data_IF_736706748582
#
_entry.id   IF_736706748582
#
_cell.length_a   1.000
_cell.length_b   1.000
_cell.length_c   1.000
_cell.angle_alpha   90.00
_cell.angle_beta   90.00
_cell.angle_gamma   90.00
#
_symmetry.space_group_name_H-M   'P 1'
#
loop_
_entity.id
_entity.type
_entity.pdbx_description
1 polymer ?
2 non-polymer ?
#
# COMPACT_ATOMS: atom_id res chain seq x y z
N UNK A 19 29.09 7.82 15.61
CA UNK A 19 28.10 8.15 14.54
C UNK A 19 26.81 8.70 15.14
N UNK A 20 26.67 10.02 15.11
CA UNK A 20 25.44 10.66 15.56
C UNK A 20 24.25 10.38 14.65
N UNK A 21 24.51 9.84 13.46
CA UNK A 21 23.42 9.53 12.53
C UNK A 21 22.47 8.49 13.11
N UNK A 22 22.99 7.49 13.82
CA UNK A 22 22.14 6.44 14.34
C UNK A 22 21.11 6.99 15.32
N UNK A 23 21.50 7.96 16.15
CA UNK A 23 20.58 8.56 17.10
C UNK A 23 19.80 9.72 16.51
N UNK A 24 20.10 10.14 15.29
CA UNK A 24 19.41 11.27 14.68
C UNK A 24 17.95 10.92 14.41
N UNK A 25 17.10 11.95 14.41
CA UNK A 25 15.67 11.74 14.26
C UNK A 25 15.33 11.09 12.92
N UNK A 26 16.02 11.50 11.86
CA UNK A 26 15.70 10.96 10.53
C UNK A 26 15.89 9.45 10.50
N UNK A 27 17.00 8.95 11.02
CA UNK A 27 17.22 7.51 11.02
C UNK A 27 16.30 6.82 12.01
N UNK A 28 15.93 7.47 13.11
CA UNK A 28 14.96 6.87 14.01
C UNK A 28 13.63 6.64 13.30
N UNK A 29 13.18 7.63 12.53
CA UNK A 29 11.93 7.47 11.78
C UNK A 29 12.08 6.40 10.70
N UNK A 30 13.24 6.37 10.03
CA UNK A 30 13.47 5.31 9.05
C UNK A 30 13.36 3.94 9.69
N UNK A 31 14.01 3.74 10.84
CA UNK A 31 13.95 2.44 11.51
C UNK A 31 12.54 2.12 11.96
N UNK A 32 11.81 3.12 12.46
CA UNK A 32 10.44 2.87 12.86
C UNK A 32 9.57 2.39 11.71
N UNK A 33 9.66 3.09 10.57
CA UNK A 33 8.87 2.67 9.42
C UNK A 33 9.33 1.33 8.88
N UNK A 34 10.63 1.05 8.91
CA UNK A 34 11.12 -0.23 8.42
C UNK A 34 10.60 -1.37 9.29
N UNK A 35 10.70 -1.24 10.61
CA UNK A 35 10.22 -2.30 11.49
C UNK A 35 8.70 -2.40 11.50
N UNK A 36 7.99 -1.35 11.10
CA UNK A 36 6.55 -1.46 10.94
C UNK A 36 6.19 -2.19 9.65
N UNK A 37 6.76 -1.75 8.53
CA UNK A 37 6.40 -2.34 7.24
C UNK A 37 6.89 -3.78 7.11
N UNK A 38 8.00 -4.15 7.76
CA UNK A 38 8.43 -5.54 7.72
C UNK A 38 7.36 -6.44 8.34
N UNK A 39 6.91 -6.10 9.54
CA UNK A 39 5.85 -6.88 10.15
C UNK A 39 4.58 -6.87 9.33
N UNK A 40 4.24 -5.71 8.76
CA UNK A 40 3.03 -5.64 7.94
C UNK A 40 3.10 -6.60 6.77
N UNK A 41 4.20 -6.56 6.01
CA UNK A 41 4.32 -7.42 4.84
C UNK A 41 4.38 -8.89 5.23
N UNK A 42 5.10 -9.22 6.31
CA UNK A 42 5.18 -10.60 6.74
C UNK A 42 3.79 -11.13 7.13
N UNK A 43 3.01 -10.32 7.84
CA UNK A 43 1.67 -10.75 8.23
C UNK A 43 0.76 -10.87 7.02
N UNK A 44 0.88 -9.95 6.06
CA UNK A 44 0.08 -10.08 4.84
C UNK A 44 0.39 -11.39 4.13
N UNK A 45 1.67 -11.72 3.99
CA UNK A 45 2.06 -12.97 3.34
C UNK A 45 1.53 -14.17 4.13
N UNK A 46 1.61 -14.10 5.46
CA UNK A 46 1.10 -15.20 6.28
C UNK A 46 -0.39 -15.40 6.07
N UNK A 47 -1.17 -14.33 6.06
CA UNK A 47 -2.61 -14.47 5.89
C UNK A 47 -2.95 -14.97 4.50
N UNK A 48 -2.26 -14.46 3.47
CA UNK A 48 -2.51 -14.93 2.11
C UNK A 48 -2.21 -16.42 2.00
N UNK A 49 -1.08 -16.87 2.56
CA UNK A 49 -0.74 -18.29 2.51
C UNK A 49 -1.74 -19.10 3.30
N UNK A 50 -2.22 -18.57 4.43
CA UNK A 50 -3.23 -19.29 5.21
C UNK A 50 -4.49 -19.51 4.38
N UNK A 51 -4.98 -18.46 3.72
CA UNK A 51 -6.18 -18.61 2.90
C UNK A 51 -5.94 -19.57 1.74
N UNK A 52 -4.78 -19.48 1.09
CA UNK A 52 -4.50 -20.36 -0.04
C UNK A 52 -4.42 -21.81 0.41
N UNK A 53 -3.79 -22.06 1.56
CA UNK A 53 -3.52 -23.43 2.00
C UNK A 53 -4.75 -24.08 2.61
N UNK A 54 -5.38 -23.41 3.58
CA UNK A 54 -6.52 -23.99 4.27
C UNK A 54 -7.68 -24.22 3.30
N UNK A 55 -7.98 -23.21 2.49
CA UNK A 55 -9.13 -23.32 1.55
C UNK A 55 -8.57 -23.51 0.14
N UNK A 56 -9.01 -24.55 -0.56
CA UNK A 56 -8.58 -24.75 -1.95
C UNK A 56 -8.98 -23.57 -2.82
N UNK A 57 -10.21 -23.07 -2.64
CA UNK A 57 -10.66 -21.85 -3.35
C UNK A 57 -10.17 -20.64 -2.57
N UNK A 58 -9.74 -19.60 -3.26
CA UNK A 58 -9.21 -18.41 -2.58
C UNK A 58 -9.78 -17.17 -3.25
N UNK A 59 -9.61 -17.07 -4.57
CA UNK A 59 -10.08 -15.86 -5.30
C UNK A 59 -11.45 -15.41 -4.77
N UNK A 60 -12.41 -16.34 -4.69
CA UNK A 60 -13.75 -15.99 -4.14
C UNK A 60 -13.50 -15.38 -2.77
N UNK A 61 -12.77 -16.06 -1.91
CA UNK A 61 -12.58 -15.53 -0.53
C UNK A 61 -11.66 -14.31 -0.61
N UNK A 62 -10.42 -14.50 -1.03
CA UNK A 62 -9.56 -13.33 -1.14
C UNK A 62 -10.32 -12.13 -1.69
N UNK A 63 -11.25 -12.37 -2.61
CA UNK A 63 -12.10 -11.28 -3.08
C UNK A 63 -12.98 -10.75 -1.96
N UNK A 64 -13.51 -11.64 -1.13
CA UNK A 64 -14.28 -11.20 0.04
C UNK A 64 -13.39 -10.39 0.97
N UNK A 65 -12.14 -10.83 1.16
CA UNK A 65 -11.20 -10.07 1.97
C UNK A 65 -10.98 -8.68 1.39
N UNK A 66 -10.81 -8.59 0.07
CA UNK A 66 -10.63 -7.30 -0.56
C UNK A 66 -11.84 -6.39 -0.37
N UNK A 67 -13.04 -6.96 -0.54
CA UNK A 67 -14.25 -6.16 -0.45
C UNK A 67 -14.56 -5.75 0.99
N UNK A 68 -14.14 -6.54 1.98
CA UNK A 68 -14.35 -6.15 3.37
C UNK A 68 -13.24 -5.24 3.90
N UNK A 69 -12.07 -5.24 3.24
CA UNK A 69 -11.04 -4.29 3.62
C UNK A 69 -11.31 -2.93 2.97
N UNK A 70 -11.66 -2.94 1.69
CA UNK A 70 -11.72 -1.70 0.93
C UNK A 70 -12.82 -0.78 1.43
N UNK A 71 -14.04 -1.30 1.63
CA UNK A 71 -15.12 -0.45 2.11
C UNK A 71 -14.90 0.02 3.54
N UNK A 72 -14.43 -0.87 4.40
CA UNK A 72 -14.14 -0.48 5.78
C UNK A 72 -13.10 0.63 5.79
N UNK A 73 -12.08 0.53 4.96
CA UNK A 73 -11.14 1.64 4.83
C UNK A 73 -11.83 2.87 4.28
N UNK A 74 -12.66 2.69 3.25
CA UNK A 74 -13.33 3.82 2.61
C UNK A 74 -14.03 4.69 3.65
N UNK A 75 -14.70 4.06 4.61
CA UNK A 75 -15.45 4.83 5.61
C UNK A 75 -14.57 5.22 6.78
N UNK A 76 -14.03 4.23 7.48
CA UNK A 76 -13.28 4.51 8.69
C UNK A 76 -11.98 5.24 8.40
N UNK A 77 -11.60 5.45 7.14
CA UNK A 77 -10.39 6.19 6.83
C UNK A 77 -10.63 7.68 6.85
N UNK A 78 -11.75 8.13 6.28
CA UNK A 78 -12.17 9.50 6.53
C UNK A 78 -12.41 9.72 8.02
N UNK A 79 -13.06 8.75 8.68
CA UNK A 79 -13.28 8.93 10.11
C UNK A 79 -11.96 9.00 10.87
N UNK A 80 -10.95 8.24 10.44
CA UNK A 80 -9.64 8.28 11.08
C UNK A 80 -8.93 9.60 10.81
N UNK A 81 -8.99 10.07 9.56
CA UNK A 81 -8.45 11.38 9.26
C UNK A 81 -9.05 12.45 10.16
N UNK A 82 -10.32 12.32 10.49
CA UNK A 82 -10.87 13.15 11.56
C UNK A 82 -10.18 12.85 12.89
N UNK A 83 -9.90 11.57 13.16
CA UNK A 83 -9.28 11.19 14.43
C UNK A 83 -7.87 11.74 14.56
N UNK A 84 -7.07 11.70 13.48
CA UNK A 84 -5.65 11.99 13.60
C UNK A 84 -5.43 13.44 14.02
N UNK A 85 -6.08 14.38 13.34
CA UNK A 85 -5.83 15.78 13.64
C UNK A 85 -6.45 16.23 14.96
N UNK A 86 -7.44 15.49 15.47
CA UNK A 86 -8.14 15.93 16.68
C UNK A 86 -7.32 15.66 17.94
N UNK A 87 -6.81 14.44 18.09
CA UNK A 87 -6.20 14.02 19.34
C UNK A 87 -4.75 14.48 19.41
N UNK A 88 -4.06 14.08 20.47
CA UNK A 88 -2.66 14.45 20.64
C UNK A 88 -1.80 13.82 19.56
N UNK A 89 -0.71 14.52 19.22
CA UNK A 89 0.13 14.07 18.11
C UNK A 89 0.78 12.73 18.41
N UNK A 90 1.34 12.57 19.61
CA UNK A 90 2.04 11.33 19.94
C UNK A 90 1.07 10.25 20.39
N UNK A 91 0.01 10.63 21.10
CA UNK A 91 -0.91 9.63 21.63
C UNK A 91 -1.61 8.89 20.50
N UNK A 92 -1.98 9.60 19.43
CA UNK A 92 -2.67 8.94 18.33
C UNK A 92 -1.75 7.93 17.67
N UNK A 93 -0.50 8.28 17.43
CA UNK A 93 0.42 7.34 16.80
C UNK A 93 0.68 6.13 17.70
N UNK A 94 0.85 6.37 19.00
CA UNK A 94 1.07 5.24 19.91
C UNK A 94 -0.14 4.33 19.95
N UNK A 95 -1.34 4.90 19.99
CA UNK A 95 -2.55 4.08 20.01
C UNK A 95 -2.70 3.31 18.70
N UNK A 96 -2.37 3.94 17.57
CA UNK A 96 -2.43 3.24 16.30
C UNK A 96 -1.48 2.04 16.28
N UNK A 97 -0.25 2.25 16.75
CA UNK A 97 0.71 1.14 16.81
C UNK A 97 0.19 0.03 17.72
N UNK A 98 -0.34 0.41 18.89
CA UNK A 98 -0.86 -0.58 19.82
C UNK A 98 -1.97 -1.39 19.19
N UNK A 99 -2.93 -0.71 18.55
CA UNK A 99 -4.06 -1.41 17.96
C UNK A 99 -3.59 -2.33 16.84
N UNK A 100 -2.71 -1.85 15.97
CA UNK A 100 -2.25 -2.68 14.87
C UNK A 100 -1.56 -3.94 15.37
N UNK A 101 -0.61 -3.77 16.30
CA UNK A 101 0.15 -4.93 16.76
C UNK A 101 -0.70 -5.87 17.59
N UNK A 102 -1.64 -5.36 18.38
CA UNK A 102 -2.52 -6.23 19.15
C UNK A 102 -3.44 -7.01 18.22
N UNK A 103 -3.96 -6.36 17.18
CA UNK A 103 -4.79 -7.07 16.21
C UNK A 103 -4.00 -8.15 15.49
N UNK A 104 -2.75 -7.85 15.11
CA UNK A 104 -1.94 -8.88 14.47
C UNK A 104 -1.64 -10.01 15.45
N UNK A 105 -1.45 -9.70 16.73
CA UNK A 105 -1.22 -10.74 17.72
C UNK A 105 -2.43 -11.66 17.83
N UNK A 106 -3.62 -11.06 17.91
CA UNK A 106 -4.83 -11.87 18.00
C UNK A 106 -5.03 -12.72 16.74
N UNK A 107 -4.79 -12.13 15.57
CA UNK A 107 -4.91 -12.89 14.33
C UNK A 107 -3.92 -14.05 14.30
N UNK A 108 -2.68 -13.81 14.75
CA UNK A 108 -1.70 -14.87 14.81
C UNK A 108 -2.10 -15.98 15.77
N UNK A 109 -2.66 -15.61 16.92
CA UNK A 109 -3.11 -16.61 17.88
C UNK A 109 -4.23 -17.45 17.27
N UNK A 110 -5.20 -16.80 16.63
CA UNK A 110 -6.29 -17.55 16.01
C UNK A 110 -5.76 -18.44 14.91
N UNK A 111 -4.82 -17.96 14.11
CA UNK A 111 -4.24 -18.77 13.05
C UNK A 111 -3.51 -19.98 13.62
N UNK A 112 -2.75 -19.79 14.71
CA UNK A 112 -2.08 -20.91 15.35
C UNK A 112 -3.09 -21.94 15.84
N UNK A 113 -4.17 -21.48 16.46
CA UNK A 113 -5.18 -22.41 16.95
C UNK A 113 -5.86 -23.14 15.80
N UNK A 114 -6.04 -22.47 14.66
CA UNK A 114 -6.66 -23.11 13.50
C UNK A 114 -5.73 -24.17 12.93
N UNK A 115 -4.46 -23.83 12.72
CA UNK A 115 -3.53 -24.78 12.13
C UNK A 115 -3.35 -26.00 13.02
N UNK A 116 -3.25 -25.80 14.33
CA UNK A 116 -3.12 -26.91 15.26
C UNK A 116 -4.33 -27.83 15.19
N UNK A 117 -5.53 -27.26 15.10
CA UNK A 117 -6.77 -28.02 15.00
C UNK A 117 -7.25 -28.09 13.56
N UNK A 118 -6.33 -28.17 12.60
CA UNK A 118 -6.70 -28.24 11.20
C UNK A 118 -7.59 -29.46 10.93
N UNK A 119 -7.18 -30.62 11.44
CA UNK A 119 -7.92 -31.85 11.20
C UNK A 119 -9.00 -32.13 12.23
N UNK A 120 -9.11 -31.31 13.28
CA UNK A 120 -10.07 -31.54 14.34
C UNK A 120 -11.38 -30.78 14.15
N UNK A 121 -11.44 -29.86 13.17
CA UNK A 121 -12.68 -29.16 12.87
C UNK A 121 -13.18 -29.38 11.46
N UNK A 122 -12.31 -29.79 10.53
CA UNK A 122 -12.78 -30.15 9.20
C UNK A 122 -13.69 -31.36 9.20
N UNK A 123 -13.61 -32.19 10.24
CA UNK A 123 -14.39 -33.43 10.32
C UNK A 123 -15.39 -33.41 11.47
N UNK A 124 -14.93 -33.22 12.70
CA UNK A 124 -15.81 -33.37 13.85
C UNK A 124 -16.78 -32.19 14.00
N UNK A 125 -16.30 -30.97 13.82
CA UNK A 125 -17.12 -29.79 14.02
C UNK A 125 -17.90 -29.44 12.75
N UNK A 126 -18.99 -28.72 12.95
CA UNK A 126 -19.82 -28.29 11.84
C UNK A 126 -19.12 -27.20 11.05
N UNK A 127 -19.53 -27.06 9.78
CA UNK A 127 -18.94 -26.04 8.93
C UNK A 127 -19.11 -24.63 9.48
N UNK A 128 -20.13 -24.40 10.32
CA UNK A 128 -20.30 -23.10 10.93
C UNK A 128 -19.08 -22.70 11.74
N UNK A 129 -18.42 -23.66 12.39
CA UNK A 129 -17.24 -23.32 13.18
C UNK A 129 -16.12 -22.81 12.27
N UNK A 130 -15.88 -23.50 11.15
CA UNK A 130 -14.85 -23.04 10.22
C UNK A 130 -15.20 -21.68 9.64
N UNK A 131 -16.47 -21.48 9.28
CA UNK A 131 -16.87 -20.18 8.75
C UNK A 131 -16.71 -19.08 9.78
N UNK A 132 -17.02 -19.38 11.05
CA UNK A 132 -16.86 -18.40 12.11
C UNK A 132 -15.40 -18.07 12.34
N UNK A 133 -14.52 -19.07 12.27
CA UNK A 133 -13.09 -18.80 12.37
C UNK A 133 -12.62 -17.92 11.23
N UNK A 134 -13.10 -18.20 10.01
CA UNK A 134 -12.73 -17.34 8.88
C UNK A 134 -13.24 -15.93 9.07
N UNK A 135 -14.47 -15.78 9.57
CA UNK A 135 -15.02 -14.44 9.77
C UNK A 135 -14.26 -13.69 10.85
N UNK A 136 -13.89 -14.38 11.93
CA UNK A 136 -13.10 -13.73 12.98
C UNK A 136 -11.74 -13.30 12.45
N UNK A 137 -11.09 -14.15 11.67
CA UNK A 137 -9.82 -13.77 11.05
C UNK A 137 -10.01 -12.56 10.15
N UNK A 138 -11.08 -12.57 9.34
CA UNK A 138 -11.33 -11.44 8.44
C UNK A 138 -11.52 -10.16 9.23
N UNK A 139 -12.33 -10.20 10.28
CA UNK A 139 -12.62 -8.99 11.04
C UNK A 139 -11.37 -8.47 11.74
N UNK A 140 -10.58 -9.37 12.35
CA UNK A 140 -9.41 -8.91 13.08
C UNK A 140 -8.35 -8.40 12.11
N UNK A 141 -8.17 -9.07 10.98
CA UNK A 141 -7.24 -8.57 9.97
C UNK A 141 -7.71 -7.24 9.40
N UNK A 142 -9.03 -7.04 9.27
CA UNK A 142 -9.54 -5.76 8.81
C UNK A 142 -9.25 -4.65 9.82
N UNK A 143 -9.44 -4.93 11.10
CA UNK A 143 -9.05 -3.96 12.12
C UNK A 143 -7.57 -3.67 12.05
N UNK A 144 -6.76 -4.71 11.85
CA UNK A 144 -5.32 -4.52 11.75
C UNK A 144 -4.95 -3.63 10.56
N UNK A 145 -5.57 -3.87 9.40
CA UNK A 145 -5.27 -3.05 8.24
C UNK A 145 -5.77 -1.62 8.41
N UNK A 146 -6.90 -1.43 9.08
CA UNK A 146 -7.38 -0.09 9.37
C UNK A 146 -6.38 0.66 10.26
N UNK A 147 -5.90 -0.01 11.31
CA UNK A 147 -4.86 0.60 12.14
C UNK A 147 -3.61 0.87 11.34
N UNK A 148 -3.25 -0.01 10.42
CA UNK A 148 -2.08 0.22 9.57
C UNK A 148 -2.26 1.47 8.72
N UNK A 149 -3.46 1.66 8.16
CA UNK A 149 -3.72 2.88 7.41
C UNK A 149 -3.61 4.11 8.30
N UNK A 150 -4.14 4.02 9.53
CA UNK A 150 -4.03 5.15 10.46
C UNK A 150 -2.57 5.48 10.73
N UNK A 151 -1.75 4.46 10.99
CA UNK A 151 -0.34 4.68 11.26
C UNK A 151 0.38 5.24 10.04
N UNK A 152 0.07 4.70 8.86
CA UNK A 152 0.70 5.21 7.64
C UNK A 152 0.40 6.69 7.47
N UNK A 153 -0.86 7.08 7.64
CA UNK A 153 -1.20 8.49 7.58
C UNK A 153 -0.39 9.27 8.61
N UNK A 154 -0.60 8.97 9.89
CA UNK A 154 -0.05 9.80 10.95
C UNK A 154 1.47 9.91 10.89
N UNK A 155 2.16 8.90 10.34
CA UNK A 155 3.60 9.01 10.23
C UNK A 155 3.95 9.70 8.92
N UNK A 156 3.67 9.04 7.78
CA UNK A 156 4.20 9.53 6.52
C UNK A 156 3.69 10.91 6.15
N UNK A 157 2.41 11.22 6.36
CA UNK A 157 1.86 12.46 5.88
C UNK A 157 1.94 13.61 6.87
N UNK A 158 2.24 13.35 8.14
CA UNK A 158 2.34 14.41 9.14
C UNK A 158 3.73 14.49 9.78
N UNK A 159 4.24 13.39 10.34
CA UNK A 159 5.51 13.47 11.05
C UNK A 159 6.67 13.72 10.11
N UNK A 160 6.61 13.17 8.89
CA UNK A 160 7.66 13.47 7.93
C UNK A 160 7.69 14.96 7.61
N UNK A 161 6.52 15.55 7.38
CA UNK A 161 6.47 16.98 7.08
C UNK A 161 7.01 17.79 8.24
N UNK A 162 6.63 17.43 9.47
CA UNK A 162 7.08 18.20 10.63
C UNK A 162 8.59 18.06 10.82
N UNK A 163 9.10 16.82 10.78
CA UNK A 163 10.50 16.58 11.06
C UNK A 163 11.38 17.18 9.97
N UNK A 164 11.05 16.92 8.70
CA UNK A 164 11.84 17.48 7.61
C UNK A 164 11.75 19.00 7.60
N UNK A 165 10.66 19.56 8.10
CA UNK A 165 10.55 21.00 8.19
C UNK A 165 10.45 21.65 6.82
N UNK A 166 10.84 22.94 6.78
CA UNK A 166 10.74 23.71 5.56
C UNK A 166 11.70 23.24 4.48
N UNK A 167 12.74 22.49 4.84
CA UNK A 167 13.75 22.08 3.86
C UNK A 167 13.12 21.05 2.92
N UNK A 168 12.70 21.52 1.74
CA UNK A 168 11.99 20.66 0.82
C UNK A 168 12.85 19.50 0.32
N UNK A 169 14.14 19.74 0.08
CA UNK A 169 15.02 18.67 -0.39
C UNK A 169 15.09 17.54 0.63
N UNK A 170 15.17 17.88 1.92
CA UNK A 170 15.19 16.85 2.95
C UNK A 170 13.89 16.05 2.95
N UNK A 171 12.77 16.72 2.75
CA UNK A 171 11.49 16.02 2.67
C UNK A 171 11.49 15.04 1.50
N UNK A 172 11.96 15.49 0.33
CA UNK A 172 11.97 14.61 -0.84
C UNK A 172 12.88 13.41 -0.60
N UNK A 173 14.06 13.64 -0.01
CA UNK A 173 14.97 12.54 0.26
C UNK A 173 14.37 11.56 1.26
N UNK A 174 13.70 12.07 2.30
CA UNK A 174 13.09 11.17 3.28
C UNK A 174 12.00 10.33 2.64
N UNK A 175 11.15 10.94 1.80
CA UNK A 175 10.11 10.17 1.13
C UNK A 175 10.72 9.12 0.22
N UNK A 176 11.77 9.48 -0.52
CA UNK A 176 12.42 8.52 -1.40
C UNK A 176 13.00 7.36 -0.60
N UNK A 177 13.65 7.64 0.52
CA UNK A 177 14.22 6.57 1.33
C UNK A 177 13.15 5.65 1.89
N UNK A 178 12.04 6.23 2.35
CA UNK A 178 10.96 5.40 2.88
C UNK A 178 10.39 4.51 1.79
N UNK A 179 10.21 5.06 0.58
CA UNK A 179 9.74 4.22 -0.52
C UNK A 179 10.73 3.12 -0.87
N UNK A 180 12.03 3.42 -0.85
CA UNK A 180 13.03 2.40 -1.17
C UNK A 180 12.99 1.27 -0.16
N UNK A 181 12.94 1.59 1.13
CA UNK A 181 12.87 0.52 2.11
C UNK A 181 11.55 -0.22 2.00
N UNK A 182 10.46 0.47 1.67
CA UNK A 182 9.18 -0.21 1.46
C UNK A 182 9.31 -1.24 0.35
N UNK A 183 9.95 -0.86 -0.76
CA UNK A 183 10.08 -1.77 -1.90
C UNK A 183 10.97 -2.95 -1.55
N UNK A 184 12.13 -2.69 -0.96
CA UNK A 184 13.04 -3.78 -0.61
C UNK A 184 12.39 -4.74 0.37
N UNK A 185 11.68 -4.21 1.37
CA UNK A 185 10.96 -5.08 2.28
C UNK A 185 9.86 -5.84 1.57
N UNK A 186 9.17 -5.20 0.63
CA UNK A 186 8.08 -5.85 -0.07
C UNK A 186 8.57 -7.04 -0.88
N UNK A 187 9.80 -6.99 -1.39
CA UNK A 187 10.33 -8.13 -2.13
C UNK A 187 11.17 -9.07 -1.27
N UNK A 188 11.55 -8.67 -0.05
CA UNK A 188 12.34 -9.56 0.80
C UNK A 188 11.47 -10.35 1.78
N UNK A 189 10.46 -9.73 2.36
CA UNK A 189 9.68 -10.40 3.40
C UNK A 189 9.08 -11.72 2.93
N UNK A 190 8.42 -11.79 1.78
CA UNK A 190 7.94 -13.11 1.30
C UNK A 190 9.05 -14.12 1.16
N UNK A 191 10.23 -13.71 0.69
CA UNK A 191 11.35 -14.65 0.55
C UNK A 191 11.74 -15.22 1.90
N UNK A 192 11.94 -14.35 2.90
CA UNK A 192 12.35 -14.82 4.22
C UNK A 192 11.28 -15.71 4.84
N UNK A 193 10.01 -15.32 4.72
CA UNK A 193 8.95 -16.11 5.34
C UNK A 193 8.82 -17.46 4.65
N UNK A 194 9.00 -17.51 3.33
CA UNK A 194 8.98 -18.78 2.64
C UNK A 194 10.13 -19.67 3.04
N UNK A 195 11.32 -19.10 3.19
CA UNK A 195 12.45 -19.89 3.68
C UNK A 195 12.17 -20.42 5.08
N UNK A 196 11.55 -19.59 5.93
CA UNK A 196 11.21 -20.05 7.27
C UNK A 196 10.24 -21.22 7.21
N UNK A 197 9.17 -21.07 6.44
CA UNK A 197 8.14 -22.10 6.40
C UNK A 197 8.67 -23.40 5.82
N UNK A 198 9.46 -23.32 4.75
CA UNK A 198 10.03 -24.53 4.17
C UNK A 198 11.03 -25.18 5.11
N UNK A 199 11.94 -24.39 5.67
CA UNK A 199 12.95 -24.93 6.57
C UNK A 199 12.30 -25.54 7.82
N UNK A 200 11.31 -24.85 8.38
CA UNK A 200 10.64 -25.32 9.57
C UNK A 200 9.31 -25.99 9.28
N UNK A 201 8.22 -25.34 9.66
CA UNK A 201 6.88 -25.88 9.49
C UNK A 201 5.89 -24.72 9.46
N UNK A 202 4.78 -24.86 8.74
CA UNK A 202 3.78 -23.77 8.76
C UNK A 202 3.23 -23.51 10.15
N UNK A 203 3.09 -24.54 10.99
CA UNK A 203 2.58 -24.33 12.34
C UNK A 203 3.58 -23.53 13.16
N UNK A 204 4.86 -23.91 13.12
CA UNK A 204 5.86 -23.26 13.94
C UNK A 204 6.20 -21.87 13.39
N UNK A 205 6.37 -21.77 12.07
CA UNK A 205 6.74 -20.51 11.48
C UNK A 205 5.72 -19.41 11.69
N UNK A 206 4.43 -19.76 11.67
CA UNK A 206 3.40 -18.75 11.84
C UNK A 206 3.50 -18.09 13.20
N UNK A 207 3.76 -18.88 14.24
CA UNK A 207 3.95 -18.31 15.57
C UNK A 207 5.12 -17.35 15.65
N UNK A 208 6.17 -17.59 14.87
CA UNK A 208 7.32 -16.68 14.85
C UNK A 208 6.88 -15.26 14.52
N UNK A 209 5.85 -15.11 13.70
CA UNK A 209 5.39 -13.77 13.34
C UNK A 209 4.79 -13.07 14.54
N UNK A 210 4.06 -13.79 15.39
CA UNK A 210 3.50 -13.17 16.59
C UNK A 210 4.60 -12.62 17.49
N UNK A 211 5.63 -13.42 17.75
CA UNK A 211 6.73 -12.95 18.58
C UNK A 211 7.49 -11.81 17.94
N UNK A 212 7.73 -11.90 16.63
CA UNK A 212 8.42 -10.82 15.95
C UNK A 212 7.63 -9.52 16.02
N UNK A 213 6.30 -9.60 15.86
CA UNK A 213 5.48 -8.41 15.95
C UNK A 213 5.42 -7.88 17.37
N UNK A 214 5.47 -8.74 18.39
CA UNK A 214 5.52 -8.24 19.76
C UNK A 214 6.82 -7.51 20.04
N UNK A 215 7.95 -8.08 19.61
CA UNK A 215 9.24 -7.42 19.79
C UNK A 215 9.27 -6.11 19.03
N UNK A 216 8.77 -6.11 17.80
CA UNK A 216 8.70 -4.88 17.02
C UNK A 216 7.77 -3.89 17.68
N UNK A 217 6.70 -4.36 18.31
CA UNK A 217 5.80 -3.48 19.04
C UNK A 217 6.55 -2.75 20.14
N UNK A 218 7.28 -3.48 20.96
CA UNK A 218 8.01 -2.85 22.06
C UNK A 218 9.06 -1.87 21.52
N UNK A 219 9.89 -2.33 20.57
CA UNK A 219 10.96 -1.47 20.08
C UNK A 219 10.41 -0.25 19.36
N UNK A 220 9.29 -0.41 18.64
CA UNK A 220 8.70 0.71 17.91
C UNK A 220 8.07 1.70 18.87
N UNK A 221 7.44 1.22 19.95
CA UNK A 221 6.92 2.12 20.96
C UNK A 221 8.05 2.96 21.55
N UNK A 222 9.16 2.31 21.91
CA UNK A 222 10.30 3.04 22.44
C UNK A 222 10.83 4.03 21.40
N UNK A 223 10.91 3.60 20.14
CA UNK A 223 11.47 4.44 19.10
C UNK A 223 10.62 5.68 18.86
N UNK A 224 9.30 5.52 18.80
CA UNK A 224 8.44 6.68 18.65
C UNK A 224 8.51 7.60 19.86
N UNK A 225 8.58 7.03 21.06
CA UNK A 225 8.74 7.88 22.24
C UNK A 225 10.02 8.70 22.14
N UNK A 226 11.10 8.08 21.64
CA UNK A 226 12.36 8.80 21.48
C UNK A 226 12.24 9.90 20.44
N UNK A 227 11.72 9.58 19.25
CA UNK A 227 11.73 10.55 18.16
C UNK A 227 10.86 11.75 18.51
N UNK A 228 9.81 11.54 19.30
CA UNK A 228 8.99 12.67 19.73
C UNK A 228 9.81 13.63 20.59
N UNK A 229 10.69 13.11 21.44
CA UNK A 229 11.49 13.96 22.31
C UNK A 229 12.59 14.69 21.55
N UNK A 230 13.14 14.06 20.51
CA UNK A 230 14.27 14.67 19.81
C UNK A 230 13.87 16.00 19.17
N UNK A 231 12.71 16.04 18.53
CA UNK A 231 12.23 17.26 17.88
C UNK A 231 11.04 17.80 18.65
N UNK A 232 11.12 19.00 19.24
CA UNK A 232 9.97 19.53 19.98
C UNK A 232 8.86 20.09 19.10
N UNK A 233 9.14 20.32 17.82
CA UNK A 233 8.13 20.93 16.95
C UNK A 233 6.86 20.09 16.87
N UNK A 234 6.99 18.77 17.02
CA UNK A 234 5.84 17.89 16.88
C UNK A 234 4.74 18.22 17.88
N UNK A 235 5.11 18.66 19.09
CA UNK A 235 4.11 18.98 20.10
C UNK A 235 3.21 20.11 19.66
N UNK A 236 3.79 21.17 19.09
CA UNK A 236 2.99 22.30 18.63
C UNK A 236 2.00 21.84 17.58
N UNK A 237 0.77 22.31 17.68
CA UNK A 237 -0.28 21.91 16.74
C UNK A 237 -1.43 22.91 16.75
N UNK A 287 -28.91 7.82 15.25
CA UNK A 287 -28.83 8.91 16.21
C UNK A 287 -27.38 9.20 16.57
N UNK A 288 -26.66 8.16 17.00
CA UNK A 288 -25.26 8.32 17.37
C UNK A 288 -24.36 8.47 16.16
N UNK A 289 -24.82 8.07 14.98
CA UNK A 289 -24.03 8.09 13.76
C UNK A 289 -24.09 9.43 13.02
N UNK A 290 -24.82 10.40 13.56
CA UNK A 290 -24.91 11.70 12.89
C UNK A 290 -23.57 12.42 12.86
N UNK A 291 -22.82 12.38 13.96
CA UNK A 291 -21.58 13.15 14.06
C UNK A 291 -20.53 12.60 13.08
N UNK A 292 -20.29 11.29 13.05
CA UNK A 292 -19.30 10.78 12.08
C UNK A 292 -19.61 11.18 10.65
N UNK A 293 -20.88 11.12 10.24
CA UNK A 293 -21.26 11.54 8.90
C UNK A 293 -21.23 13.06 8.74
N UNK A 294 -21.34 13.81 9.83
CA UNK A 294 -21.08 15.24 9.76
C UNK A 294 -19.65 15.49 9.32
N UNK A 295 -18.70 14.75 9.90
CA UNK A 295 -17.31 14.82 9.46
C UNK A 295 -17.15 14.20 8.07
N UNK A 296 -17.77 13.04 7.84
CA UNK A 296 -17.63 12.38 6.55
C UNK A 296 -18.10 13.29 5.42
N UNK A 297 -19.28 13.91 5.58
CA UNK A 297 -19.72 14.89 4.61
C UNK A 297 -18.77 16.07 4.54
N UNK A 298 -18.33 16.55 5.71
CA UNK A 298 -17.38 17.66 5.74
C UNK A 298 -16.04 17.28 5.14
N UNK A 299 -15.56 16.06 5.40
CA UNK A 299 -14.25 15.68 4.91
C UNK A 299 -14.16 15.67 3.40
N UNK A 300 -15.13 15.04 2.73
CA UNK A 300 -15.09 14.97 1.27
C UNK A 300 -15.20 16.34 0.64
N UNK A 301 -16.18 17.14 1.09
CA UNK A 301 -16.34 18.47 0.52
C UNK A 301 -15.11 19.32 0.76
N UNK A 302 -14.39 19.08 1.87
CA UNK A 302 -13.11 19.76 2.07
C UNK A 302 -12.12 19.39 0.97
N UNK A 303 -12.16 18.15 0.50
CA UNK A 303 -11.25 17.73 -0.55
C UNK A 303 -11.46 18.53 -1.83
N UNK A 304 -12.72 18.79 -2.19
CA UNK A 304 -13.00 19.55 -3.41
C UNK A 304 -12.42 20.96 -3.31
N UNK A 305 -12.57 21.62 -2.16
CA UNK A 305 -12.11 22.99 -2.03
C UNK A 305 -10.60 23.10 -2.19
N UNK A 306 -9.86 22.06 -1.83
CA UNK A 306 -8.40 22.12 -1.92
C UNK A 306 -7.96 22.21 -3.37
N UNK A 307 -6.83 22.86 -3.65
CA UNK A 307 -6.36 22.96 -5.03
C UNK A 307 -5.70 21.69 -5.56
N UNK A 308 -5.50 20.69 -4.72
CA UNK A 308 -4.75 19.50 -5.08
C UNK A 308 -5.68 18.34 -5.44
N UNK A 309 -6.97 18.61 -5.63
CA UNK A 309 -7.94 17.52 -5.80
C UNK A 309 -7.64 16.71 -7.05
N UNK A 310 -7.36 17.37 -8.17
CA UNK A 310 -7.15 16.64 -9.42
C UNK A 310 -5.94 15.72 -9.33
N UNK A 311 -4.88 16.13 -8.61
CA UNK A 311 -3.74 15.25 -8.40
C UNK A 311 -4.16 14.01 -7.63
N UNK A 312 -5.00 14.17 -6.62
CA UNK A 312 -5.49 13.01 -5.88
C UNK A 312 -6.29 12.08 -6.76
N UNK A 313 -7.16 12.64 -7.61
CA UNK A 313 -7.95 11.80 -8.51
C UNK A 313 -7.04 11.04 -9.47
N UNK A 314 -6.02 11.73 -10.03
CA UNK A 314 -5.10 11.04 -10.91
C UNK A 314 -4.36 9.92 -10.22
N UNK A 315 -3.90 10.16 -9.00
CA UNK A 315 -3.22 9.11 -8.25
C UNK A 315 -4.15 7.95 -7.97
N UNK A 316 -5.42 8.22 -7.65
CA UNK A 316 -6.34 7.12 -7.39
C UNK A 316 -6.61 6.30 -8.65
N UNK A 317 -6.78 6.97 -9.80
CA UNK A 317 -6.98 6.23 -11.03
C UNK A 317 -5.77 5.37 -11.36
N UNK A 318 -4.56 5.90 -11.16
CA UNK A 318 -3.38 5.07 -11.31
C UNK A 318 -3.39 3.92 -10.31
N UNK A 319 -3.86 4.17 -9.09
CA UNK A 319 -3.90 3.12 -8.07
C UNK A 319 -4.74 1.95 -8.55
N UNK A 320 -5.88 2.24 -9.17
CA UNK A 320 -6.67 1.19 -9.81
C UNK A 320 -5.96 0.77 -11.09
N UNK A 321 -5.15 -0.27 -11.00
CA UNK A 321 -4.29 -0.68 -12.12
C UNK A 321 -4.09 -2.18 -12.05
N UNK A 322 -4.62 -2.90 -13.04
CA UNK A 322 -4.43 -4.35 -13.08
C UNK A 322 -2.98 -4.70 -13.36
N UNK A 323 -2.30 -3.90 -14.18
CA UNK A 323 -0.94 -4.22 -14.64
C UNK A 323 0.06 -3.92 -13.52
N UNK A 324 -0.12 -4.62 -12.41
CA UNK A 324 0.91 -4.70 -11.39
C UNK A 324 1.51 -6.09 -11.43
N UNK A 325 1.87 -6.59 -10.26
CA UNK A 325 2.50 -7.92 -10.15
C UNK A 325 1.84 -8.62 -8.96
N UNK A 326 0.59 -8.25 -8.67
CA UNK A 326 -0.13 -8.88 -7.54
C UNK A 326 -0.72 -10.24 -7.97
N UNK A 327 -1.52 -10.85 -7.10
CA UNK A 327 -2.07 -12.20 -7.35
C UNK A 327 -2.62 -12.42 -8.77
N UNK A 328 -3.30 -11.44 -9.37
CA UNK A 328 -3.93 -11.72 -10.69
C UNK A 328 -2.87 -11.83 -11.79
N UNK A 329 -1.85 -10.98 -11.76
CA UNK A 329 -0.76 -11.13 -12.76
C UNK A 329 0.00 -12.42 -12.44
N UNK A 330 0.05 -12.79 -11.15
CA UNK A 330 0.69 -14.08 -10.79
C UNK A 330 -0.08 -15.23 -11.45
N UNK A 331 -1.41 -15.15 -11.49
CA UNK A 331 -2.23 -16.17 -12.16
C UNK A 331 -2.06 -16.14 -13.67
N UNK A 332 -1.90 -14.94 -14.24
CA UNK A 332 -1.61 -14.90 -15.69
C UNK A 332 -0.31 -15.66 -15.92
N UNK A 333 0.63 -15.52 -14.98
CA UNK A 333 1.89 -16.30 -15.08
C UNK A 333 1.60 -17.79 -14.98
N UNK A 334 0.86 -18.21 -13.95
CA UNK A 334 0.44 -19.63 -13.87
C UNK A 334 0.02 -20.08 -15.27
N UNK A 335 -0.82 -19.29 -15.94
CA UNK A 335 -1.32 -19.70 -17.28
C UNK A 335 -0.22 -19.78 -18.33
N UNK A 336 0.50 -18.69 -18.60
CA UNK A 336 1.48 -18.74 -19.74
C UNK A 336 2.85 -19.30 -19.33
N UNK A 337 3.42 -18.81 -18.22
CA UNK A 337 4.72 -19.23 -17.75
C UNK A 337 4.90 -18.87 -16.29
N UNK A 338 5.40 -19.81 -15.49
CA UNK A 338 5.46 -19.59 -14.05
C UNK A 338 6.47 -20.54 -13.44
N UNK A 339 7.38 -20.01 -12.62
CA UNK A 339 8.29 -20.81 -11.83
C UNK A 339 8.84 -19.95 -10.71
N UNK A 340 9.33 -20.60 -9.66
CA UNK A 340 9.93 -19.87 -8.56
C UNK A 340 11.07 -18.99 -9.02
N UNK A 341 11.92 -19.51 -9.92
CA UNK A 341 12.99 -18.70 -10.47
C UNK A 341 12.43 -17.52 -11.26
N UNK A 342 11.40 -17.76 -12.07
CA UNK A 342 10.81 -16.68 -12.85
C UNK A 342 10.17 -15.63 -11.94
N UNK A 343 9.41 -16.09 -10.93
CA UNK A 343 8.81 -15.14 -10.00
C UNK A 343 9.86 -14.31 -9.30
N UNK A 344 10.92 -14.96 -8.81
CA UNK A 344 11.96 -14.23 -8.10
C UNK A 344 12.65 -13.23 -9.02
N UNK A 345 12.97 -13.65 -10.25
CA UNK A 345 13.64 -12.75 -11.18
C UNK A 345 12.77 -11.54 -11.49
N UNK A 346 11.49 -11.78 -11.77
CA UNK A 346 10.60 -10.67 -12.12
C UNK A 346 10.41 -9.73 -10.94
N UNK A 347 10.22 -10.26 -9.73
CA UNK A 347 10.02 -9.39 -8.58
C UNK A 347 11.30 -8.62 -8.25
N UNK A 348 12.47 -9.26 -8.41
CA UNK A 348 13.71 -8.55 -8.19
C UNK A 348 13.92 -7.43 -9.20
N UNK A 349 13.60 -7.70 -10.46
CA UNK A 349 13.67 -6.66 -11.48
C UNK A 349 12.71 -5.53 -11.14
N UNK A 350 11.50 -5.86 -10.69
CA UNK A 350 10.53 -4.83 -10.32
C UNK A 350 11.06 -3.97 -9.18
N UNK A 351 11.64 -4.59 -8.15
CA UNK A 351 12.18 -3.82 -7.03
C UNK A 351 13.35 -2.95 -7.47
N UNK A 352 14.26 -3.50 -8.29
CA UNK A 352 15.39 -2.72 -8.76
C UNK A 352 14.90 -1.53 -9.57
N UNK A 353 13.90 -1.74 -10.42
CA UNK A 353 13.38 -0.65 -11.24
C UNK A 353 12.60 0.35 -10.40
N UNK A 354 11.96 -0.10 -9.31
CA UNK A 354 11.32 0.85 -8.41
C UNK A 354 12.33 1.74 -7.71
N UNK A 355 13.45 1.15 -7.27
CA UNK A 355 14.52 1.95 -6.70
C UNK A 355 15.06 2.93 -7.74
N UNK A 356 15.24 2.46 -8.97
CA UNK A 356 15.67 3.36 -10.04
C UNK A 356 14.66 4.47 -10.25
N UNK A 357 13.37 4.17 -10.14
CA UNK A 357 12.35 5.20 -10.27
C UNK A 357 12.40 6.22 -9.16
N UNK A 358 12.65 5.77 -7.93
CA UNK A 358 12.78 6.71 -6.82
C UNK A 358 13.97 7.64 -7.03
N UNK A 359 15.11 7.09 -7.41
CA UNK A 359 16.28 7.94 -7.64
C UNK A 359 16.04 8.87 -8.82
N UNK A 360 15.34 8.39 -9.85
CA UNK A 360 15.00 9.25 -10.98
C UNK A 360 14.07 10.37 -10.55
N UNK A 361 13.13 10.08 -9.64
CA UNK A 361 12.27 11.13 -9.12
C UNK A 361 13.08 12.19 -8.40
N UNK A 362 14.03 11.77 -7.56
CA UNK A 362 14.88 12.74 -6.87
C UNK A 362 15.68 13.58 -7.87
N UNK A 363 16.24 12.93 -8.89
CA UNK A 363 17.04 13.65 -9.88
C UNK A 363 16.19 14.65 -10.65
N UNK A 364 15.00 14.24 -11.08
CA UNK A 364 14.12 15.14 -11.82
C UNK A 364 13.65 16.29 -10.95
N UNK A 365 13.39 16.04 -9.66
CA UNK A 365 13.06 17.13 -8.76
C UNK A 365 14.22 18.09 -8.60
N UNK A 366 15.46 17.57 -8.60
CA UNK A 366 16.60 18.46 -8.60
C UNK A 366 16.63 19.32 -9.87
N UNK A 367 16.34 18.72 -11.02
CA UNK A 367 16.35 19.48 -12.27
C UNK A 367 15.11 20.37 -12.38
N UNK A 368 13.93 19.75 -12.40
CA UNK A 368 12.68 20.50 -12.52
C UNK A 368 12.12 20.77 -11.13
N UNK A 369 10.87 21.21 -11.07
CA UNK A 369 10.22 21.42 -9.79
C UNK A 369 9.54 20.15 -9.34
N UNK A 370 8.22 20.21 -9.12
CA UNK A 370 7.46 19.03 -8.77
C UNK A 370 6.42 18.67 -9.82
N UNK A 371 5.63 19.65 -10.27
CA UNK A 371 4.55 19.35 -11.21
C UNK A 371 5.13 18.86 -12.53
N UNK A 372 6.20 19.50 -13.00
CA UNK A 372 6.85 19.03 -14.22
C UNK A 372 7.41 17.63 -14.06
N UNK A 373 7.95 17.31 -12.88
CA UNK A 373 8.44 15.96 -12.63
C UNK A 373 7.30 14.95 -12.71
N UNK A 374 6.16 15.27 -12.10
CA UNK A 374 5.01 14.38 -12.21
C UNK A 374 4.57 14.20 -13.64
N UNK A 375 4.54 15.29 -14.42
CA UNK A 375 4.14 15.19 -15.82
C UNK A 375 5.10 14.29 -16.59
N UNK A 376 6.41 14.45 -16.37
CA UNK A 376 7.39 13.64 -17.09
C UNK A 376 7.25 12.17 -16.69
N UNK A 377 7.10 11.89 -15.40
CA UNK A 377 6.95 10.51 -14.96
C UNK A 377 5.70 9.88 -15.56
N UNK A 378 4.60 10.64 -15.58
CA UNK A 378 3.38 10.13 -16.19
C UNK A 378 3.55 9.86 -17.66
N UNK A 379 4.25 10.75 -18.37
CA UNK A 379 4.50 10.52 -19.79
C UNK A 379 5.31 9.25 -20.01
N UNK A 380 6.34 9.04 -19.20
CA UNK A 380 7.14 7.82 -19.34
C UNK A 380 6.31 6.58 -19.06
N UNK A 381 5.52 6.60 -17.98
CA UNK A 381 4.70 5.44 -17.64
C UNK A 381 3.70 5.15 -18.75
N UNK A 382 3.04 6.19 -19.27
CA UNK A 382 2.08 6.00 -20.35
C UNK A 382 2.75 5.51 -21.61
N UNK A 383 3.98 5.97 -21.89
CA UNK A 383 4.70 5.51 -23.06
C UNK A 383 4.97 4.01 -22.98
N UNK A 384 5.52 3.54 -21.86
CA UNK A 384 5.82 2.12 -21.80
C UNK A 384 4.57 1.28 -21.60
N UNK A 385 3.48 1.85 -21.09
CA UNK A 385 2.22 1.10 -21.11
C UNK A 385 1.63 1.05 -22.51
N UNK A 386 1.91 2.05 -23.34
CA UNK A 386 1.59 1.95 -24.76
C UNK A 386 2.40 0.83 -25.39
N UNK A 387 3.67 0.70 -25.01
CA UNK A 387 4.45 -0.45 -25.46
C UNK A 387 3.83 -1.76 -24.98
N UNK A 388 3.34 -1.79 -23.74
CA UNK A 388 2.70 -3.00 -23.21
C UNK A 388 1.45 -3.36 -24.00
N UNK A 389 0.60 -2.36 -24.31
CA UNK A 389 -0.61 -2.63 -25.06
C UNK A 389 -0.27 -2.98 -26.50
N UNK A 390 0.84 -2.49 -27.03
CA UNK A 390 1.34 -2.97 -28.32
C UNK A 390 1.67 -4.45 -28.23
N UNK A 391 2.37 -4.84 -27.17
CA UNK A 391 2.68 -6.26 -26.96
C UNK A 391 1.40 -7.08 -26.93
N UNK A 392 0.39 -6.61 -26.20
CA UNK A 392 -0.88 -7.31 -26.16
C UNK A 392 -1.49 -7.38 -27.56
N UNK A 393 -1.39 -6.29 -28.31
CA UNK A 393 -1.98 -6.23 -29.65
C UNK A 393 -1.33 -7.25 -30.58
N UNK A 394 -0.01 -7.39 -30.51
CA UNK A 394 0.68 -8.35 -31.37
C UNK A 394 0.31 -9.77 -30.96
N UNK A 395 -0.20 -10.60 -31.87
CA UNK A 395 -0.50 -11.99 -31.51
C UNK A 395 0.73 -12.76 -31.06
N UNK A 450 3.95 -21.93 -31.38
CA UNK A 450 4.61 -22.19 -30.10
C UNK A 450 4.12 -21.22 -29.04
N UNK A 451 4.77 -21.24 -27.88
CA UNK A 451 4.42 -20.35 -26.78
C UNK A 451 4.84 -18.94 -27.16
N UNK A 452 3.92 -17.95 -27.15
CA UNK A 452 4.32 -16.58 -27.51
C UNK A 452 5.22 -15.95 -26.45
N UNK A 453 6.47 -16.42 -26.38
CA UNK A 453 7.39 -15.90 -25.36
C UNK A 453 7.60 -14.41 -25.53
N UNK A 454 7.53 -13.90 -26.76
CA UNK A 454 7.70 -12.46 -26.97
C UNK A 454 6.62 -11.68 -26.21
N UNK A 455 5.36 -12.12 -26.32
CA UNK A 455 4.26 -11.35 -25.77
C UNK A 455 4.34 -11.24 -24.26
N UNK A 456 4.53 -12.38 -23.57
CA UNK A 456 4.49 -12.36 -22.11
C UNK A 456 5.69 -11.59 -21.55
N UNK A 457 6.89 -11.84 -22.09
CA UNK A 457 8.07 -11.14 -21.60
C UNK A 457 7.98 -9.64 -21.88
N UNK A 458 7.46 -9.27 -23.06
CA UNK A 458 7.31 -7.84 -23.36
C UNK A 458 6.27 -7.20 -22.45
N UNK A 459 5.19 -7.91 -22.15
CA UNK A 459 4.21 -7.40 -21.19
C UNK A 459 4.86 -7.18 -19.83
N UNK A 460 5.69 -8.11 -19.39
CA UNK A 460 6.36 -7.94 -18.10
C UNK A 460 7.31 -6.76 -18.12
N UNK A 461 8.05 -6.57 -19.22
CA UNK A 461 8.94 -5.42 -19.31
C UNK A 461 8.15 -4.11 -19.28
N UNK A 462 7.02 -4.08 -19.98
CA UNK A 462 6.16 -2.92 -19.91
C UNK A 462 5.69 -2.64 -18.49
N UNK A 463 5.30 -3.70 -17.77
CA UNK A 463 4.90 -3.53 -16.38
C UNK A 463 6.04 -2.98 -15.55
N UNK A 464 7.27 -3.41 -15.84
CA UNK A 464 8.42 -2.98 -15.04
C UNK A 464 8.68 -1.48 -15.23
N UNK A 465 8.71 -1.03 -16.48
CA UNK A 465 8.88 0.40 -16.71
C UNK A 465 7.69 1.19 -16.20
N UNK A 466 6.48 0.62 -16.28
CA UNK A 466 5.32 1.26 -15.69
C UNK A 466 5.50 1.41 -14.19
N UNK A 467 6.14 0.44 -13.54
CA UNK A 467 6.43 0.58 -12.12
C UNK A 467 7.41 1.72 -11.86
N UNK A 468 8.45 1.84 -12.71
CA UNK A 468 9.33 2.99 -12.60
C UNK A 468 8.52 4.28 -12.57
N UNK A 469 7.77 4.52 -13.65
CA UNK A 469 7.01 5.75 -13.75
C UNK A 469 5.98 5.89 -12.64
N UNK A 470 5.41 4.78 -12.20
CA UNK A 470 4.37 4.81 -11.19
C UNK A 470 4.91 5.23 -9.84
N UNK A 471 6.07 4.68 -9.45
CA UNK A 471 6.69 5.12 -8.21
C UNK A 471 7.06 6.59 -8.28
N UNK A 472 7.61 7.03 -9.42
CA UNK A 472 7.93 8.45 -9.54
C UNK A 472 6.69 9.31 -9.36
N UNK A 473 5.59 8.95 -10.03
CA UNK A 473 4.38 9.75 -9.96
C UNK A 473 3.79 9.75 -8.55
N UNK A 474 3.78 8.58 -7.90
CA UNK A 474 3.23 8.52 -6.55
C UNK A 474 4.05 9.37 -5.59
N UNK A 475 5.38 9.34 -5.71
CA UNK A 475 6.19 10.21 -4.88
C UNK A 475 5.86 11.67 -5.13
N UNK A 476 5.72 12.05 -6.40
CA UNK A 476 5.39 13.45 -6.69
C UNK A 476 4.06 13.85 -6.05
N UNK A 477 3.05 13.00 -6.20
CA UNK A 477 1.72 13.37 -5.69
C UNK A 477 1.71 13.40 -4.17
N UNK A 478 2.38 12.44 -3.54
CA UNK A 478 2.40 12.44 -2.07
C UNK A 478 3.16 13.64 -1.53
N UNK A 479 4.26 14.03 -2.18
CA UNK A 479 4.95 15.24 -1.74
C UNK A 479 4.08 16.48 -1.93
N UNK A 480 3.37 16.56 -3.05
CA UNK A 480 2.47 17.70 -3.27
C UNK A 480 1.37 17.74 -2.22
N UNK A 481 0.81 16.59 -1.86
CA UNK A 481 -0.19 16.55 -0.80
C UNK A 481 0.42 16.93 0.55
N UNK A 482 1.70 16.63 0.76
CA UNK A 482 2.35 17.01 2.01
C UNK A 482 2.53 18.51 2.11
N UNK A 483 3.00 19.15 1.02
CA UNK A 483 3.39 20.54 1.08
C UNK A 483 2.28 21.52 0.74
N UNK A 484 1.10 21.04 0.33
CA UNK A 484 0.04 21.94 -0.10
C UNK A 484 -1.28 21.63 0.60
N UNK A 485 -1.25 21.47 1.92
CA UNK A 485 -2.46 21.26 2.71
C UNK A 485 -2.33 22.05 4.00
N UNK A 486 -3.45 22.63 4.45
CA UNK A 486 -3.44 23.42 5.67
C UNK A 486 -2.99 22.54 6.84
N UNK A 487 -2.39 23.18 7.85
CA UNK A 487 -1.74 22.43 8.92
C UNK A 487 -2.73 21.54 9.67
N UNK A 488 -3.92 22.06 9.97
CA UNK A 488 -4.86 21.34 10.82
C UNK A 488 -5.61 20.24 10.09
N UNK A 489 -5.46 20.11 8.77
CA UNK A 489 -6.19 19.12 7.99
C UNK A 489 -5.25 18.17 7.26
N UNK A 490 -4.10 17.86 7.86
CA UNK A 490 -3.23 16.84 7.29
C UNK A 490 -3.80 15.44 7.50
N UNK A 491 -4.72 15.30 8.45
CA UNK A 491 -5.31 14.00 8.73
C UNK A 491 -6.51 13.71 7.86
N UNK A 492 -7.49 14.63 7.83
CA UNK A 492 -8.72 14.37 7.08
C UNK A 492 -8.43 14.25 5.59
N UNK A 493 -7.60 15.14 5.05
CA UNK A 493 -7.37 15.14 3.61
C UNK A 493 -6.67 13.86 3.17
N UNK A 494 -5.61 13.47 3.87
CA UNK A 494 -4.91 12.24 3.51
C UNK A 494 -5.76 11.01 3.77
N UNK A 495 -6.58 11.03 4.82
CA UNK A 495 -7.50 9.93 5.05
C UNK A 495 -8.48 9.77 3.91
N UNK A 496 -9.04 10.88 3.42
CA UNK A 496 -9.93 10.80 2.28
C UNK A 496 -9.18 10.36 1.03
N UNK A 497 -7.88 10.68 0.96
CA UNK A 497 -7.14 10.32 -0.27
C UNK A 497 -6.94 8.80 -0.24
N UNK A 498 -6.64 8.23 0.92
CA UNK A 498 -6.57 6.78 1.04
C UNK A 498 -7.93 6.14 0.80
N UNK A 499 -9.00 6.77 1.27
CA UNK A 499 -10.33 6.24 1.03
C UNK A 499 -10.63 6.16 -0.45
N UNK A 500 -10.27 7.20 -1.21
CA UNK A 500 -10.50 7.19 -2.65
C UNK A 500 -9.62 6.15 -3.34
N UNK A 501 -8.36 6.05 -2.92
CA UNK A 501 -7.48 5.02 -3.46
C UNK A 501 -8.11 3.64 -3.30
N UNK A 502 -8.60 3.33 -2.10
CA UNK A 502 -9.21 2.04 -1.87
C UNK A 502 -10.58 1.92 -2.53
N UNK A 503 -11.27 3.04 -2.79
CA UNK A 503 -12.48 3.00 -3.59
C UNK A 503 -12.19 2.42 -4.96
N UNK A 504 -11.19 2.99 -5.64
CA UNK A 504 -10.87 2.49 -6.97
C UNK A 504 -10.18 1.14 -6.91
N UNK A 505 -9.51 0.80 -5.81
CA UNK A 505 -9.01 -0.56 -5.64
C UNK A 505 -10.14 -1.57 -5.51
N UNK A 506 -11.21 -1.19 -4.81
CA UNK A 506 -12.40 -2.04 -4.73
C UNK A 506 -13.04 -2.21 -6.10
N UNK A 507 -13.09 -1.12 -6.88
CA UNK A 507 -13.57 -1.26 -8.25
C UNK A 507 -12.69 -2.20 -9.06
N UNK A 508 -11.37 -2.15 -8.82
CA UNK A 508 -10.47 -3.09 -9.48
C UNK A 508 -10.79 -4.53 -9.08
N UNK A 509 -11.03 -4.77 -7.80
CA UNK A 509 -11.39 -6.11 -7.35
C UNK A 509 -12.68 -6.58 -8.01
N UNK A 510 -13.67 -5.69 -8.10
CA UNK A 510 -14.94 -6.05 -8.73
C UNK A 510 -14.72 -6.38 -10.21
N UNK A 511 -13.90 -5.59 -10.90
CA UNK A 511 -13.59 -5.91 -12.29
C UNK A 511 -12.87 -7.25 -12.40
N UNK A 512 -12.03 -7.57 -11.42
CA UNK A 512 -11.34 -8.86 -11.44
C UNK A 512 -12.34 -10.01 -11.30
N UNK A 513 -13.22 -9.93 -10.30
CA UNK A 513 -14.19 -11.00 -10.08
C UNK A 513 -15.32 -10.97 -11.10
N UNK A 514 -15.46 -9.88 -11.85
CA UNK A 514 -16.44 -9.86 -12.94
C UNK A 514 -16.01 -10.78 -14.08
N UNK A 515 -14.71 -10.81 -14.38
CA UNK A 515 -14.17 -11.65 -15.44
C UNK A 515 -12.93 -12.38 -14.92
N UNK A 516 -13.10 -13.32 -14.00
CA UNK A 516 -11.97 -14.09 -13.48
C UNK A 516 -11.59 -15.27 -14.39
N UNK A 517 -11.41 -14.96 -15.68
CA UNK A 517 -11.10 -15.96 -16.68
C UNK A 517 -9.73 -15.68 -17.30
N UNK A 518 -8.88 -16.70 -17.44
CA UNK A 518 -7.51 -16.44 -17.93
C UNK A 518 -7.46 -15.77 -19.29
N UNK A 519 -8.37 -16.09 -20.20
CA UNK A 519 -8.39 -15.49 -21.53
C UNK A 519 -9.23 -14.22 -21.58
N UNK A 520 -9.80 -13.79 -20.46
CA UNK A 520 -10.54 -12.53 -20.38
C UNK A 520 -9.66 -11.41 -19.82
N UNK A 521 -8.36 -11.46 -20.09
CA UNK A 521 -7.42 -10.50 -19.53
C UNK A 521 -7.10 -9.35 -20.48
N UNK A 522 -7.28 -9.53 -21.78
CA UNK A 522 -7.04 -8.44 -22.71
C UNK A 522 -7.90 -7.23 -22.41
N UNK A 523 -9.18 -7.46 -22.15
CA UNK A 523 -10.08 -6.35 -21.80
C UNK A 523 -9.65 -5.70 -20.50
N UNK A 524 -9.25 -6.51 -19.51
CA UNK A 524 -8.83 -5.94 -18.24
C UNK A 524 -7.59 -5.06 -18.39
N UNK A 525 -6.60 -5.52 -19.16
CA UNK A 525 -5.40 -4.72 -19.35
C UNK A 525 -5.70 -3.46 -20.16
N UNK A 526 -6.59 -3.57 -21.15
CA UNK A 526 -6.99 -2.38 -21.90
C UNK A 526 -7.65 -1.38 -20.97
N UNK A 527 -8.53 -1.84 -20.08
CA UNK A 527 -9.18 -0.95 -19.13
C UNK A 527 -8.16 -0.33 -18.19
N UNK A 528 -7.18 -1.12 -17.74
CA UNK A 528 -6.17 -0.59 -16.83
C UNK A 528 -5.36 0.52 -17.50
N UNK A 529 -4.94 0.29 -18.74
CA UNK A 529 -4.16 1.33 -19.43
C UNK A 529 -5.03 2.54 -19.72
N UNK A 530 -6.32 2.34 -20.03
CA UNK A 530 -7.21 3.47 -20.24
C UNK A 530 -7.36 4.30 -18.97
N UNK A 531 -7.48 3.63 -17.82
CA UNK A 531 -7.59 4.36 -16.56
C UNK A 531 -6.29 5.07 -16.21
N UNK A 532 -5.14 4.46 -16.52
CA UNK A 532 -3.88 5.17 -16.33
C UNK A 532 -3.84 6.43 -17.19
N UNK A 533 -4.29 6.31 -18.44
CA UNK A 533 -4.34 7.47 -19.33
C UNK A 533 -5.26 8.55 -18.76
N UNK A 534 -6.42 8.14 -18.24
CA UNK A 534 -7.33 9.12 -17.64
C UNK A 534 -6.69 9.79 -16.43
N UNK A 535 -6.00 9.02 -15.59
CA UNK A 535 -5.36 9.61 -14.44
C UNK A 535 -4.31 10.63 -14.81
N UNK A 536 -3.47 10.30 -15.80
CA UNK A 536 -2.48 11.25 -16.25
C UNK A 536 -3.10 12.43 -16.98
N UNK A 537 -4.26 12.25 -17.62
CA UNK A 537 -4.97 13.38 -18.20
C UNK A 537 -5.44 14.33 -17.10
N UNK A 538 -5.98 13.77 -16.02
CA UNK A 538 -6.39 14.62 -14.89
C UNK A 538 -5.19 15.33 -14.28
N UNK A 539 -4.05 14.64 -14.19
CA UNK A 539 -2.85 15.30 -13.67
C UNK A 539 -2.36 16.40 -14.60
N UNK A 540 -2.47 16.21 -15.91
CA UNK A 540 -2.13 17.28 -16.84
C UNK A 540 -3.08 18.47 -16.70
N UNK A 541 -4.36 18.18 -16.48
CA UNK A 541 -5.31 19.25 -16.19
C UNK A 541 -4.89 20.01 -14.93
N UNK A 542 -4.46 19.29 -13.91
CA UNK A 542 -3.96 19.93 -12.70
C UNK A 542 -2.74 20.79 -12.99
N UNK A 543 -1.82 20.28 -13.81
CA UNK A 543 -0.62 21.05 -14.15
C UNK A 543 -0.99 22.34 -14.85
N UNK A 544 -1.91 22.27 -15.81
CA UNK A 544 -2.37 23.48 -16.47
C UNK A 544 -3.06 24.43 -15.51
N UNK A 545 -3.84 23.90 -14.57
CA UNK A 545 -4.55 24.75 -13.63
C UNK A 545 -3.58 25.49 -12.71
N UNK A 546 -2.59 24.79 -12.18
CA UNK A 546 -1.68 25.36 -11.19
C UNK A 546 -0.39 25.90 -11.80
N UNK A 547 -0.18 25.73 -13.10
CA UNK A 547 1.01 26.24 -13.76
C UNK A 547 0.62 26.75 -15.15
N UNK A 548 0.98 28.00 -15.43
CA UNK A 548 0.62 28.62 -16.69
C UNK A 548 1.73 28.60 -17.72
N UNK A 549 2.71 27.73 -17.52
CA UNK A 549 3.85 27.64 -18.43
C UNK A 549 4.43 26.24 -18.36
N UNK A 550 5.23 25.91 -19.37
CA UNK A 550 5.87 24.60 -19.46
C UNK A 550 7.36 24.72 -19.13
#
# INVERSE_FOLDING_TARGET
MSTRAGDHNRQRGCCGSLADYLTSAKFLLYLGHSLSTWGDRMWHFAVSVFLVELYGNSLLLTAVYGLVVAGSVLVLGAIIGDWVDKNARLKVAQTSLVVQNVSVILCGIILMMVFLHKHELLTMYHGWVLTSCYILIITIANIANLASTATAITIQRDWIVVVAGEDRSKLANMNATIRRIDQLTNILAPMAVGQIMTFGSPVIGCGFISGWNLVSMCVEYVLLWKVYQKTPALAVKAGLKEEETELKQLNLHKDTEPKPLEGTHLMGVKDSNIHELEHEQEPTCASQMAEPFRTFRDGWVSYYNQPVFLAGMGLAFLYMTVLGFDCITTGYAYTQGLSGSILSILMGASAITGIMGTVAFTWLRRKCGLVRTGLISGLAQLSCLILCVISVFMPGSPLDLSVSPFEDIRSRFIQGESITPTKIPEITTEIYMSNGSNSANIVPETSPESVPIISVSLLFAGVIAARIGLWSFDLTVTQLLQENVIESERGIINGVQNSMNYLLDLLHFIMVILAPNPEAFGLLVLISVSFVAMGHIMYFRFAQNTLGNKLFACGPDAKEVRKENQANTSVVALEVLFQG
#
